data_IF_166622161897
#
_entry.id   IF_166622161897
#
_cell.length_a   1.000
_cell.length_b   1.000
_cell.length_c   1.000
_cell.angle_alpha   90.00
_cell.angle_beta   90.00
_cell.angle_gamma   90.00
#
_symmetry.space_group_name_H-M   'P 1'
#
loop_
_entity.id
_entity.type
_entity.pdbx_description
1 polymer ?
#
# COMPACT_ATOMS: atom_id res chain seq x y z
N UNK A 1 9.41 9.54 7.21
CA UNK A 1 9.68 8.13 7.82
C UNK A 1 8.52 8.51 9.18
N UNK A 2 7.91 7.88 9.70
CA UNK A 2 7.19 7.90 10.85
C UNK A 2 7.85 6.27 11.59
N UNK A 3 8.74 6.53 12.72
CA UNK A 3 9.08 5.20 13.23
C UNK A 3 8.66 4.86 14.16
N UNK A 4 7.29 5.51 14.59
CA UNK A 4 6.26 4.58 15.65
C UNK A 4 5.53 4.05 14.74
N UNK A 5 5.56 3.68 14.09
CA UNK A 5 4.40 2.61 13.00
C UNK A 5 4.87 1.33 12.87
N UNK A 6 3.66 0.44 13.51
CA UNK A 6 4.22 -0.61 14.46
C UNK A 6 4.53 -1.63 12.52
N UNK A 7 5.36 -2.50 12.54
CA UNK A 7 5.26 -3.21 11.40
C UNK A 7 4.57 -3.87 10.48
N UNK A 8 4.41 -4.61 9.50
CA UNK A 8 3.15 -4.74 8.81
C UNK A 8 3.12 -6.09 9.40
N UNK A 9 1.64 -6.71 9.52
CA UNK A 9 1.52 -7.34 10.19
C UNK A 9 0.32 -8.48 9.71
N UNK A 10 0.26 -9.64 9.81
CA UNK A 10 -1.04 -10.69 9.52
C UNK A 10 -2.28 -10.41 10.30
N UNK A 11 -3.20 -10.17 10.00
CA UNK A 11 -4.79 -9.90 10.11
C UNK A 11 -5.17 -11.45 10.93
N UNK A 12 -4.76 -12.54 10.20
CA UNK A 12 -5.16 -13.84 10.82
C UNK A 12 -4.04 -14.69 10.75
N UNK A 13 -3.84 -15.78 11.58
CA UNK A 13 -2.91 -16.89 11.28
C UNK A 13 -2.68 -17.63 9.92
N UNK A 14 -3.72 -17.44 8.64
CA UNK A 14 -3.98 -17.82 7.54
C UNK A 14 -3.89 -16.87 6.47
N UNK A 15 -3.78 -15.80 6.59
CA UNK A 15 -3.76 -14.55 6.23
C UNK A 15 -2.46 -14.76 4.83
N UNK A 16 -2.44 -14.74 3.75
CA UNK A 16 -1.75 -14.66 2.32
C UNK A 16 -0.70 -13.46 2.71
N UNK A 17 -1.23 -12.21 3.53
CA UNK A 17 -0.54 -11.01 2.50
C UNK A 17 -0.45 -10.31 4.42
N UNK A 18 0.19 -8.98 4.64
CA UNK A 18 0.33 -8.16 5.55
C UNK A 18 -0.09 -7.01 5.04
N UNK A 19 -1.18 -6.25 6.20
CA UNK A 19 -1.69 -5.25 6.44
C UNK A 19 -0.91 -3.96 6.15
N UNK A 20 -0.49 -3.06 5.09
CA UNK A 20 0.73 -2.39 5.18
C UNK A 20 -0.41 -0.93 5.77
N UNK A 21 0.39 0.31 6.33
CA UNK A 21 -0.31 1.32 7.09
C UNK A 21 0.38 2.51 6.14
N UNK A 22 -0.13 3.46 5.74
CA UNK A 22 0.71 5.33 5.79
C UNK A 22 1.47 5.51 6.07
N UNK A 23 2.22 6.34 6.35
CA UNK A 23 2.98 6.57 7.14
C UNK A 23 2.83 8.51 6.95
N UNK A 24 1.93 8.76 6.14
CA UNK A 24 1.27 10.05 6.24
C UNK A 24 0.46 10.26 7.11
N UNK A 25 0.16 11.21 7.76
CA UNK A 25 -0.57 12.02 9.18
C UNK A 25 -2.24 11.91 8.81
N UNK A 26 -2.31 12.19 7.31
CA UNK A 26 -3.33 12.13 6.63
C UNK A 26 -3.60 12.04 5.29
N UNK A 27 -4.29 11.37 4.30
CA UNK A 27 -4.22 11.72 2.92
C UNK A 27 -5.78 11.62 3.04
N UNK A 28 -6.17 12.33 1.71
CA UNK A 28 -7.43 12.44 1.16
C UNK A 28 -6.79 12.46 -0.69
N UNK A 29 -8.30 11.60 -0.97
CA UNK A 29 -7.88 11.24 -1.99
C UNK A 29 -9.37 11.63 -2.71
N UNK A 30 -8.98 13.00 -4.16
CA UNK A 30 -10.27 13.31 -4.64
C UNK A 30 -10.73 12.18 -5.54
N UNK A 31 -12.03 12.15 -6.35
CA UNK A 31 -12.21 11.47 -7.06
C UNK A 31 -11.56 11.78 -8.54
N UNK A 32 -11.09 10.26 -8.74
CA UNK A 32 -10.20 10.11 -10.14
C UNK A 32 -8.43 10.43 -9.62
N UNK A 33 -8.34 11.15 -8.60
CA UNK A 33 -7.04 11.52 -8.37
C UNK A 33 -6.29 10.38 -8.31
N UNK A 34 -4.64 10.23 -8.84
CA UNK A 34 -3.94 9.14 -8.47
C UNK A 34 -2.38 10.13 -7.82
N UNK A 35 -2.19 8.98 -6.61
CA UNK A 35 -1.20 9.91 -5.60
C UNK A 35 -0.13 9.08 -5.33
N UNK A 36 0.59 9.19 -4.68
CA UNK A 36 2.11 8.27 -4.26
C UNK A 36 1.62 8.68 -2.89
N UNK A 37 1.69 7.51 -2.06
CA UNK A 37 1.79 7.27 -0.48
C UNK A 37 2.67 7.27 -0.09
N UNK A 38 3.32 7.04 0.66
CA UNK A 38 4.77 6.88 1.45
C UNK A 38 4.12 5.92 2.72
N UNK A 39 4.90 4.38 3.44
CA UNK A 39 4.45 3.84 3.99
C UNK A 39 6.03 3.88 5.43
N UNK A 40 6.69 4.54 4.93
CA UNK A 40 7.91 4.74 5.68
C UNK A 40 8.84 3.12 6.05
N UNK A 41 8.33 2.37 5.09
CA UNK A 41 9.10 0.89 5.46
C UNK A 41 9.86 1.03 4.14
N UNK A 42 10.86 0.67 4.26
CA UNK A 42 12.30 0.10 3.62
C UNK A 42 12.40 -1.74 4.15
N UNK A 43 12.72 -2.35 2.76
CA UNK A 43 12.48 -3.97 2.88
C UNK A 43 14.16 -4.28 2.43
N UNK A 44 14.23 -5.51 2.72
CA UNK A 44 15.66 -6.09 1.93
C UNK A 44 14.64 -7.62 1.46
N UNK A 45 14.36 -7.79 0.07
CA UNK A 45 13.95 -9.18 -0.01
C UNK A 45 15.31 -9.84 -0.28
N UNK A 46 14.84 -11.76 0.17
CA UNK A 46 15.75 -12.59 -0.45
C UNK A 46 16.26 -12.85 -2.07
N UNK A 47 16.96 -13.09 -2.98
CA UNK A 47 17.49 -13.32 -4.20
C UNK A 47 16.28 -13.99 -4.81
N UNK A 48 15.95 -14.21 -5.95
CA UNK A 48 15.09 -14.29 -6.42
C UNK A 48 13.39 -14.06 -6.29
N UNK A 49 13.05 -13.60 -5.31
CA UNK A 49 11.85 -13.20 -4.48
C UNK A 49 11.58 -11.86 -4.94
N UNK A 50 10.00 -11.99 -5.15
CA UNK A 50 9.59 -10.83 -5.53
C UNK A 50 8.69 -10.52 -3.92
N UNK A 51 8.53 -8.71 -3.45
CA UNK A 51 6.71 -8.70 -3.34
C UNK A 51 6.11 -7.80 -4.00
N UNK A 52 4.74 -8.75 -3.66
CA UNK A 52 3.49 -7.85 -4.28
C UNK A 52 2.85 -6.79 -2.97
N UNK A 53 2.47 -5.82 -4.17
CA UNK A 53 1.52 -4.86 -3.39
C UNK A 53 0.07 -5.05 -4.11
N UNK A 54 -0.63 -5.06 -3.40
CA UNK A 54 -2.39 -5.38 -3.88
C UNK A 54 -3.41 -4.45 -3.10
N UNK A 55 -4.32 -4.41 -3.67
CA UNK A 55 -5.38 -3.62 -3.34
C UNK A 55 -6.30 -4.16 -2.01
N UNK A 56 -6.64 -3.75 -1.20
CA UNK A 56 -7.29 -4.18 0.22
C UNK A 56 -8.92 -4.69 -0.66
N UNK A 57 -9.04 -5.44 -0.55
CA UNK A 57 -10.69 -5.50 -1.56
C UNK A 57 -11.99 -4.87 -0.51
N UNK A 58 -11.71 -4.96 0.90
CA UNK A 58 -12.77 -3.73 1.40
C UNK A 58 -12.83 -2.58 1.38
N UNK A 59 -11.70 -1.42 1.03
CA UNK A 59 -11.54 -0.35 -0.02
C UNK A 59 -11.69 0.15 -1.53
N UNK A 60 -11.39 -1.24 -1.71
CA UNK A 60 -11.98 -0.99 -3.47
C UNK A 60 -13.36 -1.31 -3.78
N UNK A 61 -14.11 -2.51 -2.72
CA UNK A 61 -15.78 -2.64 -3.08
C UNK A 61 -16.62 -1.04 -2.15
N UNK A 62 -15.79 -0.30 -1.22
CA UNK A 62 -16.82 0.39 -0.37
C UNK A 62 -16.21 1.84 -0.95
N UNK A 63 -15.28 2.07 -1.11
CA UNK A 63 -14.48 3.40 -1.63
C UNK A 63 -14.02 3.72 -3.28
N UNK A 64 -14.49 2.57 -4.07
CA UNK A 64 -13.45 2.28 -5.21
C UNK A 64 -11.84 2.83 -5.10
N UNK A 65 -11.44 2.97 -4.18
CA UNK A 65 -9.82 2.69 -3.48
C UNK A 65 -9.48 1.68 -4.68
N UNK A 66 -8.08 1.58 -5.44
CA UNK A 66 -7.51 0.79 -5.81
C UNK A 66 -6.00 1.03 -6.04
N UNK A 67 -5.03 0.25 -6.79
CA UNK A 67 -3.94 0.63 -7.44
C UNK A 67 -3.24 0.53 -8.23
N UNK A 68 -3.26 1.54 -9.64
CA UNK A 68 -3.42 1.70 -10.89
C UNK A 68 -1.88 0.55 -11.34
N UNK A 69 -1.51 0.21 -10.57
CA UNK A 69 -0.25 -0.56 -10.63
C UNK A 69 0.00 -2.20 -10.29
N UNK A 70 -1.36 -2.30 -9.94
CA UNK A 70 -1.47 -3.68 -9.40
C UNK A 70 -1.52 -4.44 -9.90
N UNK A 71 -0.88 -6.24 -10.09
CA UNK A 71 0.25 -5.99 -8.67
C UNK A 71 1.30 -5.56 -8.80
N UNK A 72 1.91 -4.68 -7.80
CA UNK A 72 3.28 -3.59 -8.10
C UNK A 72 4.34 -4.23 -7.46
N UNK A 73 5.10 -4.64 -8.03
CA UNK A 73 6.19 -5.51 -7.59
C UNK A 73 7.18 -4.57 -7.25
N UNK A 74 8.06 -5.31 -6.52
CA UNK A 74 9.20 -5.05 -5.52
C UNK A 74 10.15 -6.12 -5.61
N UNK A 75 10.94 -5.53 -5.93
CA UNK A 75 12.39 -6.07 -6.54
C UNK A 75 13.74 -6.36 -5.49
N UNK A 76 13.99 -7.77 -5.09
CA UNK A 76 15.26 -7.86 -4.29
C UNK A 76 16.13 -6.79 -4.08
N UNK A 77 16.46 -6.34 -5.33
CA UNK A 77 17.68 -4.97 -4.97
C UNK A 77 17.14 -3.81 -4.84
N UNK A 78 15.99 -3.56 -4.80
CA UNK A 78 15.05 -2.31 -4.74
C UNK A 78 15.45 -1.93 -2.31
N UNK A 79 16.01 -0.37 -2.76
CA UNK A 79 16.22 -0.05 -1.37
C UNK A 79 15.70 1.54 -1.30
N UNK A 80 15.13 1.39 -1.63
CA UNK A 80 13.99 2.79 -1.56
C UNK A 80 12.79 2.48 0.09
N UNK A 81 12.25 3.66 0.11
CA UNK A 81 10.73 3.34 0.21
C UNK A 81 9.72 3.01 -0.02
N UNK A 82 8.91 1.69 0.03
CA UNK A 82 8.05 1.11 -0.35
C UNK A 82 7.01 2.42 -0.53
N UNK A 83 6.34 2.89 -1.43
CA UNK A 83 5.16 3.91 -1.80
C UNK A 83 4.17 2.82 -2.30
N UNK A 84 3.36 3.61 -2.18
CA UNK A 84 2.02 2.62 -2.71
C UNK A 84 1.37 3.97 -4.01
N UNK A 85 1.42 3.58 -5.46
CA UNK A 85 0.44 4.40 -5.80
C UNK A 85 -0.92 4.24 -5.77
N UNK A 86 -1.98 5.26 -5.54
CA UNK A 86 -3.36 4.72 -4.99
C UNK A 86 -3.93 5.50 -5.85
N UNK A 87 -5.50 5.37 -6.12
CA UNK A 87 -6.46 6.01 -7.20
C UNK A 87 -7.49 5.55 -6.64
N UNK A 88 -8.40 6.77 -6.19
CA UNK A 88 -9.78 6.53 -6.27
C UNK A 88 -11.13 6.55 -7.49
N UNK A 89 -11.69 5.80 -7.58
CA UNK A 89 -12.25 5.47 -8.71
C UNK A 89 -14.00 5.50 -8.01
N UNK A 90 -13.96 6.29 -6.90
CA UNK A 90 -15.43 6.30 -6.30
C UNK A 90 -15.54 7.47 -6.58
N UNK A 91 -17.31 8.24 -6.50
CA UNK A 91 -18.08 9.07 -6.50
C UNK A 91 -17.25 10.42 -5.91
N UNK A 92 -16.87 9.93 -3.97
CA UNK A 92 -16.58 10.76 -3.26
C UNK A 92 -15.31 10.72 -2.93
N UNK A 93 -14.72 12.23 -2.32
CA UNK A 93 -13.33 12.03 -1.53
C UNK A 93 -13.11 10.87 -0.50
N UNK A 94 -12.15 10.09 0.15
CA UNK A 94 -12.19 9.26 0.71
C UNK A 94 -10.51 9.79 1.63
N UNK A 95 -10.58 9.53 3.01
CA UNK A 95 -9.66 10.10 3.65
C UNK A 95 -9.24 8.69 4.52
#
# INVERSE_FOLDING_TARGET
>A
SNPDLPLPERATEHAAGYDIRSAEESVTLEPGEIRLVGTGLVMELPEGMECQVRPRSGLALRHGVTLPNSPGTIDPDYRGELRVIMQNLGPEPVT
#
